data_IF_468493111175
#
_entry.id   IF_468493111175
#
_cell.length_a   1.000
_cell.length_b   1.000
_cell.length_c   1.000
_cell.angle_alpha   90.00
_cell.angle_beta   90.00
_cell.angle_gamma   90.00
#
_symmetry.space_group_name_H-M   'P 1'
#
loop_
_entity.id
_entity.type
_entity.pdbx_description
1 polymer ?
#
# COMPACT_ATOMS: atom_id res chain seq x y z
N UNK A 1 -26.01 2.82 -3.05
CA UNK A 1 -24.57 4.08 -3.28
C UNK A 1 -23.59 3.73 -3.68
N UNK A 2 -23.24 5.17 -4.68
CA UNK A 2 -22.29 4.28 -5.77
C UNK A 2 -21.04 4.12 -5.36
N UNK A 3 -20.27 3.33 -5.91
CA UNK A 3 -18.65 3.27 -5.43
C UNK A 3 -17.99 4.85 -6.06
N UNK A 4 -16.63 5.25 -4.75
CA UNK A 4 -16.57 5.84 -4.73
C UNK A 4 -15.01 5.76 -5.44
N UNK A 5 -15.34 6.62 -6.84
CA UNK A 5 -13.62 6.21 -7.93
C UNK A 5 -13.05 7.56 -7.60
N UNK A 6 -11.65 7.57 -7.38
CA UNK A 6 -10.90 8.38 -7.52
C UNK A 6 -9.99 8.89 -9.21
N UNK A 7 -9.81 9.45 -10.10
CA UNK A 7 -8.96 9.88 -10.84
C UNK A 7 -7.63 10.72 -10.43
N UNK A 8 -6.94 10.10 -10.81
CA UNK A 8 -5.41 11.10 -10.36
C UNK A 8 -5.08 11.95 -11.69
N UNK A 9 -5.18 13.62 -11.16
CA UNK A 9 -4.64 14.22 -11.94
C UNK A 9 -5.50 15.71 -12.07
N UNK A 10 -4.36 17.25 -11.67
CA UNK A 10 -5.60 17.84 -12.53
C UNK A 10 -5.47 19.04 -11.19
N UNK A 11 -4.33 20.19 -11.40
CA UNK A 11 -3.89 21.17 -10.59
C UNK A 11 -5.01 22.62 -10.44
N UNK A 12 -5.52 23.28 -9.70
CA UNK A 12 -5.00 24.57 -9.67
C UNK A 12 -6.41 25.11 -8.50
N UNK A 13 -5.62 26.48 -7.53
CA UNK A 13 -6.19 27.41 -7.39
C UNK A 13 -7.21 27.11 -6.45
N UNK A 14 -6.92 28.14 -4.73
CA UNK A 14 -7.23 29.01 -4.34
C UNK A 14 -7.26 29.45 -3.05
N UNK A 15 -6.23 30.59 -2.78
CA UNK A 15 -5.95 30.80 -1.72
C UNK A 15 -7.05 31.92 -0.43
N UNK A 16 -6.93 31.96 0.73
CA UNK A 16 -7.12 32.85 1.44
C UNK A 16 -7.14 32.55 3.01
N UNK A 17 -7.03 33.16 3.94
CA UNK A 17 -6.34 32.95 5.20
C UNK A 17 -7.41 32.97 6.56
N UNK A 18 -6.79 32.83 7.57
CA UNK A 18 -7.08 33.67 9.08
C UNK A 18 -6.03 33.31 9.99
N UNK A 19 -6.25 34.72 10.91
CA UNK A 19 -5.19 34.62 11.86
C UNK A 19 -4.47 33.86 13.07
N UNK A 20 -3.45 34.23 13.47
CA UNK A 20 -2.27 33.83 14.37
C UNK A 20 -3.49 33.67 16.38
N UNK A 21 -3.41 33.16 17.18
CA UNK A 21 -3.20 33.15 18.24
C UNK A 21 -2.30 32.48 19.24
N UNK A 22 -1.12 33.43 20.29
CA UNK A 22 -0.33 32.65 20.39
C UNK A 22 -0.92 31.69 22.05
N UNK A 23 -0.93 30.74 22.14
CA UNK A 23 -1.10 30.38 23.86
C UNK A 23 0.35 29.38 24.29
N UNK A 24 1.44 30.34 24.34
CA UNK A 24 2.43 30.23 25.68
C UNK A 24 1.75 30.06 26.99
N UNK A 25 1.70 28.79 27.86
CA UNK A 25 0.99 28.77 29.34
C UNK A 25 -0.25 27.23 29.51
N UNK A 26 0.12 26.13 29.30
CA UNK A 26 -0.26 25.32 29.96
C UNK A 26 0.23 24.07 29.97
N UNK A 27 1.70 23.95 30.41
CA UNK A 27 2.55 22.79 30.89
C UNK A 27 3.22 23.06 32.49
N UNK A 28 2.55 24.05 33.22
CA UNK A 28 2.68 23.83 34.65
C UNK A 28 1.81 22.91 35.62
N UNK A 29 1.87 21.62 35.57
CA UNK A 29 1.29 21.10 36.60
C UNK A 29 1.03 19.56 36.79
N UNK A 30 1.86 18.45 36.76
CA UNK A 30 0.83 17.05 37.34
C UNK A 30 0.56 16.37 36.35
N UNK A 31 0.41 14.90 36.22
CA UNK A 31 1.67 13.88 36.60
C UNK A 31 0.73 12.50 35.82
N UNK A 32 1.84 11.92 34.49
CA UNK A 32 2.03 10.39 34.01
C UNK A 32 0.36 10.15 34.53
N UNK A 33 -0.34 10.06 33.92
CA UNK A 33 -1.35 8.95 33.24
C UNK A 33 -1.10 8.08 31.87
N UNK A 34 -0.41 7.22 31.26
CA UNK A 34 -0.20 6.08 30.33
C UNK A 34 -1.30 6.19 29.14
N UNK A 35 -0.93 7.12 28.05
CA UNK A 35 -1.56 7.21 26.91
C UNK A 35 -1.32 6.23 25.64
N UNK A 36 0.02 4.95 26.48
CA UNK A 36 0.43 3.98 25.85
C UNK A 36 -0.33 2.51 25.00
N UNK A 37 -2.13 2.62 25.51
CA UNK A 37 -3.28 1.94 25.66
C UNK A 37 -4.18 1.59 24.29
N UNK A 38 -3.58 2.68 23.33
CA UNK A 38 -4.38 3.13 21.88
C UNK A 38 -4.25 2.24 21.28
N UNK A 39 -2.33 2.40 21.00
CA UNK A 39 -2.09 1.72 19.70
C UNK A 39 -2.00 0.52 19.52
N UNK A 40 -1.97 -0.29 20.80
CA UNK A 40 -1.66 -1.74 20.48
C UNK A 40 -2.71 -2.76 19.73
N UNK A 41 -4.51 -1.90 20.94
CA UNK A 41 -5.64 -2.55 19.96
C UNK A 41 -6.43 -2.92 19.45
N UNK A 42 -5.90 -2.14 18.20
CA UNK A 42 -5.76 -1.61 16.40
C UNK A 42 -4.97 -2.98 15.60
N UNK A 43 -3.66 -2.73 15.84
CA UNK A 43 -2.55 -3.40 15.42
C UNK A 43 -3.01 -5.34 15.47
N UNK A 44 -3.54 -5.11 16.93
CA UNK A 44 -3.66 -6.91 17.33
C UNK A 44 -5.01 -7.37 17.06
N UNK A 45 -5.79 -6.75 15.74
CA UNK A 45 -6.39 -7.24 15.00
C UNK A 45 -6.28 -8.02 13.50
N UNK A 46 -5.14 -7.66 13.18
CA UNK A 46 -5.28 -8.21 11.69
C UNK A 46 -4.76 -9.48 11.81
N UNK A 47 -6.03 -10.05 10.60
CA UNK A 47 -5.55 -11.52 10.96
C UNK A 47 -4.56 -12.04 10.51
N UNK A 48 -3.92 -13.05 10.88
CA UNK A 48 -2.66 -13.94 10.84
C UNK A 48 -3.37 -14.78 9.76
N UNK A 49 -3.18 -14.55 8.14
CA UNK A 49 -3.07 -15.77 7.25
C UNK A 49 -1.98 -17.07 7.69
N UNK A 50 -2.54 -18.52 7.91
CA UNK A 50 -1.70 -19.04 8.41
C UNK A 50 -0.79 -19.28 7.48
N UNK A 51 0.48 -19.69 8.16
CA UNK A 51 1.97 -19.23 8.20
C UNK A 51 2.22 -20.08 7.05
N UNK A 52 1.96 -21.19 6.64
CA UNK A 52 2.08 -22.37 5.98
C UNK A 52 1.48 -22.10 3.87
N UNK A 53 0.77 -21.23 3.86
CA UNK A 53 -0.25 -21.07 2.66
C UNK A 53 0.58 -20.06 1.79
N UNK A 54 1.82 -19.59 2.31
CA UNK A 54 2.08 -18.72 1.03
C UNK A 54 3.81 -19.67 0.15
N UNK A 55 3.76 -20.84 0.30
CA UNK A 55 4.85 -21.31 -1.06
C UNK A 55 4.32 -21.20 -2.04
N UNK A 56 4.30 -20.48 -2.88
CA UNK A 56 4.97 -20.37 -4.32
C UNK A 56 5.28 -18.80 -4.89
N UNK A 57 6.03 -18.17 -5.05
CA UNK A 57 6.50 -16.90 -6.13
C UNK A 57 6.75 -17.44 -7.46
N UNK A 58 6.48 -16.84 -8.41
CA UNK A 58 6.79 -16.29 -9.83
C UNK A 58 7.57 -15.42 -9.45
N UNK A 59 8.47 -15.80 -9.43
CA UNK A 59 9.75 -14.24 -9.27
C UNK A 59 9.63 -13.59 -10.58
N UNK A 60 9.17 -12.14 -10.77
CA UNK A 60 9.52 -11.18 -11.40
C UNK A 60 10.65 -10.60 -11.18
N UNK A 61 11.59 -10.40 -11.93
CA UNK A 61 12.85 -9.97 -11.29
C UNK A 61 12.66 -8.21 -11.00
N UNK A 62 11.93 -7.68 -10.41
CA UNK A 62 12.18 -6.22 -10.22
C UNK A 62 13.36 -5.50 -9.65
N UNK A 63 13.32 -4.52 -10.24
CA UNK A 63 14.64 -3.72 -10.93
C UNK A 63 15.42 -3.28 -9.63
N UNK A 64 16.50 -3.74 -9.28
CA UNK A 64 17.12 -3.35 -7.76
C UNK A 64 17.04 -1.65 -7.89
N UNK A 65 16.11 -0.91 -6.81
CA UNK A 65 16.00 -0.28 -6.28
C UNK A 65 16.89 0.57 -5.46
N UNK A 66 18.00 1.45 -5.81
CA UNK A 66 19.24 1.77 -4.95
C UNK A 66 18.47 3.01 -3.92
N UNK A 67 17.72 3.53 -4.70
CA UNK A 67 17.26 5.26 -3.77
C UNK A 67 16.55 5.29 -2.68
N UNK A 68 15.64 4.26 -2.77
CA UNK A 68 14.82 4.75 -1.08
C UNK A 68 15.41 4.39 0.16
N UNK A 69 15.79 5.45 0.81
CA UNK A 69 15.88 4.41 2.43
C UNK A 69 15.72 5.58 3.77
N UNK A 70 15.78 5.09 4.78
CA UNK A 70 15.92 5.65 5.96
C UNK A 70 17.45 5.89 6.67
N UNK A 71 17.46 6.48 7.43
CA UNK A 71 18.67 7.02 8.55
C UNK A 71 18.67 5.88 9.40
N UNK A 72 20.17 5.41 10.23
CA UNK A 72 20.07 4.81 11.27
C UNK A 72 19.12 5.01 12.33
N UNK A 73 18.17 3.86 12.98
CA UNK A 73 17.46 4.57 14.42
C UNK A 73 15.55 4.82 13.81
N UNK A 74 15.46 4.84 12.60
CA UNK A 74 14.35 4.80 12.14
C UNK A 74 13.50 3.57 12.36
N UNK A 75 12.36 3.32 12.83
CA UNK A 75 11.64 2.47 13.74
C UNK A 75 11.02 1.95 12.53
N UNK A 76 11.14 -0.08 12.53
CA UNK A 76 10.14 -0.25 11.74
C UNK A 76 9.16 -0.90 12.70
N UNK A 77 8.23 -1.51 12.54
CA UNK A 77 7.13 -2.36 12.94
C UNK A 77 7.21 -3.91 12.64
N UNK A 78 7.92 -4.31 13.27
CA UNK A 78 8.47 -6.32 12.74
C UNK A 78 7.50 -7.08 14.06
N UNK A 79 7.08 -8.11 13.30
CA UNK A 79 6.07 -9.39 14.24
C UNK A 79 7.49 -9.67 15.22
N UNK A 80 6.48 -9.70 16.54
CA UNK A 80 7.48 -11.13 17.35
C UNK A 80 6.60 -12.15 17.01
N UNK A 81 7.20 -13.75 17.57
CA UNK A 81 7.06 -14.64 17.47
C UNK A 81 5.55 -15.10 17.85
N UNK A 82 4.85 -15.34 16.89
CA UNK A 82 2.92 -15.89 16.98
C UNK A 82 3.60 -17.22 18.42
N UNK A 83 2.74 -17.05 19.15
CA UNK A 83 2.53 -18.27 19.89
C UNK A 83 1.81 -19.25 19.56
N UNK A 84 1.87 -20.19 19.07
CA UNK A 84 1.01 -21.43 19.11
C UNK A 84 -0.09 -21.71 19.82
N UNK A 85 0.32 -21.16 21.28
CA UNK A 85 -0.78 -21.51 22.40
C UNK A 85 -1.87 -20.19 22.37
N UNK A 86 -1.44 -19.29 21.82
CA UNK A 86 -2.30 -17.89 21.96
C UNK A 86 -3.18 -17.84 20.47
N UNK A 87 -3.61 -19.05 19.85
CA UNK A 87 -4.35 -18.71 19.03
C UNK A 87 -3.88 -18.10 17.72
N UNK A 88 -2.48 -17.40 17.80
CA UNK A 88 -2.03 -16.62 16.03
C UNK A 88 -1.54 -15.26 16.88
N UNK A 89 -1.81 -15.06 18.13
CA UNK A 89 -1.68 -13.49 18.18
C UNK A 89 -0.30 -13.57 18.17
N UNK A 90 0.06 -11.73 17.05
CA UNK A 90 1.40 -11.51 16.85
C UNK A 90 1.36 -10.07 18.34
N UNK A 91 2.59 -10.25 18.85
CA UNK A 91 3.23 -9.23 19.49
C UNK A 91 3.77 -8.37 18.47
N UNK A 92 3.60 -6.93 18.98
CA UNK A 92 4.88 -6.08 17.83
C UNK A 92 5.64 -5.05 18.52
N UNK A 93 6.81 -5.58 18.12
CA UNK A 93 8.17 -4.49 18.08
C UNK A 93 9.05 -3.88 17.21
N UNK A 94 9.55 -2.29 18.12
CA UNK A 94 10.21 -1.45 17.38
C UNK A 94 11.06 -1.74 16.75
N UNK A 95 11.78 -2.05 15.60
CA UNK A 95 13.19 -2.54 15.66
C UNK A 95 13.66 -1.22 14.96
N UNK A 96 15.39 -0.60 15.17
CA UNK A 96 15.45 0.20 14.49
C UNK A 96 16.46 -0.41 12.78
N UNK A 97 15.93 0.71 11.60
CA UNK A 97 15.96 -0.17 10.54
C UNK A 97 17.51 -1.03 10.23
N UNK A 98 18.16 -0.36 10.73
CA UNK A 98 19.92 -1.32 10.70
C UNK A 98 19.78 -1.89 11.55
N UNK A 99 19.09 -2.71 12.27
CA UNK A 99 18.81 -4.31 12.93
C UNK A 99 17.77 -5.34 12.19
N UNK A 100 17.14 -4.27 11.55
CA UNK A 100 16.30 -5.21 10.60
C UNK A 100 17.11 -6.14 9.69
N UNK A 101 16.60 -8.01 9.78
CA UNK A 101 17.85 -8.82 8.67
C UNK A 101 16.75 -9.75 7.84
N UNK A 102 17.27 -10.72 6.84
CA UNK A 102 16.46 -11.12 6.14
C UNK A 102 16.11 -12.37 6.96
N UNK A 103 14.50 -12.54 6.37
CA UNK A 103 13.79 -13.71 7.49
C UNK A 103 13.33 -12.77 8.46
N UNK A 104 13.02 -11.83 8.94
CA UNK A 104 12.11 -11.21 9.93
C UNK A 104 10.95 -10.99 9.16
N UNK A 105 10.20 -10.91 9.90
CA UNK A 105 8.69 -10.66 9.26
C UNK A 105 8.00 -9.12 10.10
N UNK A 106 7.67 -8.26 9.53
CA UNK A 106 7.20 -6.90 9.02
C UNK A 106 5.52 -6.57 8.67
N UNK A 107 5.21 -5.96 9.68
CA UNK A 107 4.09 -5.20 9.05
C UNK A 107 3.92 -4.50 8.15
N UNK A 108 3.11 -5.07 6.93
CA UNK A 108 2.64 -4.43 5.36
C UNK A 108 1.47 -4.38 5.19
N UNK A 109 1.35 -3.41 4.24
CA UNK A 109 0.03 -3.17 3.31
C UNK A 109 -0.17 -3.69 2.05
N UNK A 110 -0.76 -4.16 1.48
CA UNK A 110 -0.80 -4.46 0.05
C UNK A 110 -0.81 -3.10 -0.67
N UNK A 111 0.10 -2.87 -1.40
CA UNK A 111 -0.08 -1.12 -2.23
C UNK A 111 -0.90 -1.04 -2.79
N UNK A 112 -1.98 -2.11 -3.39
CA UNK A 112 -3.23 -2.03 -4.24
C UNK A 112 -4.36 -1.29 -3.69
N UNK A 113 -4.56 -2.63 -2.63
CA UNK A 113 -5.81 -2.38 -1.84
C UNK A 113 -5.51 -2.43 -0.15
N UNK A 114 -3.91 -1.78 0.73
CA UNK A 114 -4.36 -0.98 1.77
C UNK A 114 -4.63 -2.48 2.59
N UNK A 115 -5.04 -3.70 2.09
CA UNK A 115 -5.07 -4.73 3.34
C UNK A 115 -3.44 -5.08 4.07
N UNK A 116 -3.82 -4.75 5.13
CA UNK A 116 -2.52 -5.51 5.93
C UNK A 116 -2.41 -6.86 5.96
N UNK A 117 -1.27 -7.03 6.29
CA UNK A 117 -0.36 -8.59 6.40
C UNK A 117 0.86 -8.27 7.27
N UNK A 118 1.17 -9.75 7.85
CA UNK A 118 2.39 -9.67 7.94
C UNK A 118 3.20 -10.61 7.01
N UNK A 119 4.73 -9.81 6.37
CA UNK A 119 6.01 -10.21 5.09
C UNK A 119 6.97 -10.76 6.13
N UNK A 120 7.60 -11.47 5.05
CA UNK A 120 8.78 -11.77 5.08
C UNK A 120 9.83 -10.60 4.53
N UNK A 121 10.93 -10.31 5.31
CA UNK A 121 11.99 -9.48 4.42
C UNK A 121 12.74 -10.48 3.76
N UNK A 122 13.15 -10.20 2.57
CA UNK A 122 13.79 -11.01 1.61
C UNK A 122 15.11 -10.55 1.37
N UNK A 123 15.47 -9.30 1.66
CA UNK A 123 17.31 -8.90 1.38
C UNK A 123 16.94 -7.28 2.26
N UNK A 124 17.86 -7.21 2.79
CA UNK A 124 18.14 -5.93 3.47
C UNK A 124 19.82 -4.91 2.18
N UNK A 125 19.52 -3.91 2.66
CA UNK A 125 20.80 -3.03 1.74
C UNK A 125 21.10 -1.27 2.72
N UNK A 126 22.44 -1.40 2.39
CA UNK A 126 22.78 0.11 3.20
C UNK A 126 23.99 0.50 2.16
N UNK A 127 23.68 1.76 1.93
CA UNK A 127 24.65 2.55 1.40
C UNK A 127 24.97 3.76 2.06
N UNK A 128 25.88 4.92 1.44
CA UNK A 128 26.03 6.47 2.10
C UNK A 128 25.19 7.38 1.10
N UNK A 129 24.64 7.88 1.51
CA UNK A 129 24.17 9.29 1.03
C UNK A 129 24.47 10.46 1.36
N UNK A 130 24.69 11.73 0.49
CA UNK A 130 25.34 12.76 0.99
C UNK A 130 23.87 14.15 1.22
N UNK A 131 23.00 13.54 1.79
CA UNK A 131 21.86 14.21 2.00
C UNK A 131 20.74 12.95 2.72
N UNK A 132 20.12 14.39 3.96
CA UNK A 132 19.06 13.42 3.88
C UNK A 132 17.70 14.87 3.57
N UNK A 133 16.36 13.62 3.34
CA UNK A 133 14.96 14.58 3.55
C UNK A 133 14.29 14.24 5.01
N UNK A 134 14.20 15.39 5.71
CA UNK A 134 13.56 15.55 6.92
C UNK A 134 12.00 15.61 6.55
N UNK A 135 11.40 14.70 7.14
CA UNK A 135 9.91 14.80 6.45
C UNK A 135 9.43 15.19 8.26
N UNK A 136 8.34 16.09 8.20
CA UNK A 136 7.79 16.55 10.10
C UNK A 136 6.51 16.32 9.86
N UNK A 137 5.95 15.72 10.37
CA UNK A 137 4.75 15.52 10.49
C UNK A 137 3.87 15.77 11.90
N UNK A 138 2.60 15.96 12.26
CA UNK A 138 1.94 15.58 13.25
C UNK A 138 0.78 14.91 13.15
N UNK A 139 0.65 14.36 14.36
CA UNK A 139 -0.61 13.75 14.76
C UNK A 139 -2.07 14.27 14.86
N UNK A 140 -2.97 13.43 15.14
CA UNK A 140 -4.20 14.31 15.06
C UNK A 140 -3.84 14.80 16.76
N UNK A 141 -3.01 14.09 17.77
CA UNK A 141 -2.94 14.52 19.12
C UNK A 141 -2.24 15.84 19.07
N UNK A 142 -1.51 15.82 18.30
CA UNK A 142 -0.38 17.30 18.08
C UNK A 142 0.81 17.05 18.15
N UNK A 143 0.82 15.53 18.63
CA UNK A 143 2.41 14.66 18.45
C UNK A 143 3.35 15.06 17.36
N UNK A 144 4.32 15.25 17.45
CA UNK A 144 5.60 15.60 16.24
C UNK A 144 6.49 14.46 16.13
N UNK A 145 6.53 13.93 15.30
CA UNK A 145 7.63 13.17 14.51
C UNK A 145 8.40 13.96 13.21
N UNK A 146 9.92 13.55 13.57
CA UNK A 146 10.64 13.67 12.00
C UNK A 146 11.46 12.46 11.14
N UNK A 147 10.87 12.12 10.48
CA UNK A 147 11.48 10.79 9.55
C UNK A 147 12.40 11.42 8.62
N UNK A 148 13.95 10.96 9.12
CA UNK A 148 14.60 10.64 8.07
C UNK A 148 14.73 9.83 7.05
N UNK A 149 15.57 10.32 5.57
CA UNK A 149 14.94 9.60 4.71
C UNK A 149 15.62 10.06 3.46
N UNK A 150 15.92 9.35 1.91
CA UNK A 150 16.19 9.87 0.84
C UNK A 150 14.91 10.88 0.28
N UNK A 151 15.48 11.21 -0.55
CA UNK A 151 14.37 12.57 -1.44
C UNK A 151 13.40 11.65 -2.24
N UNK A 152 14.22 10.30 -2.52
CA UNK A 152 13.16 9.62 -3.52
C UNK A 152 11.65 8.37 -2.42
N UNK A 153 12.09 9.00 -1.43
CA UNK A 153 11.19 7.70 -0.78
C UNK A 153 10.16 7.78 -0.37
N UNK A 154 8.88 6.72 -1.00
CA UNK A 154 7.68 7.19 -1.10
C UNK A 154 6.77 6.75 0.34
N UNK A 155 5.98 7.94 0.26
CA UNK A 155 4.94 8.24 1.36
C UNK A 155 3.78 7.48 0.74
N UNK A 156 2.96 7.36 1.56
CA UNK A 156 1.02 6.96 0.82
C UNK A 156 0.62 8.42 1.35
N UNK A 157 0.33 8.88 0.56
CA UNK A 157 -0.46 10.65 0.87
C UNK A 157 -2.26 10.31 0.51
N UNK A 158 -3.05 10.09 1.82
CA UNK A 158 -4.32 9.58 1.62
C UNK A 158 -4.76 10.66 0.64
N UNK A 159 -5.17 11.65 0.77
CA UNK A 159 -5.23 13.02 -0.47
C UNK A 159 -5.13 12.88 -1.44
N UNK A 160 -3.59 12.18 -2.14
CA UNK A 160 -3.51 11.77 -3.27
C UNK A 160 -3.78 10.38 -3.68
N UNK A 161 -3.91 9.56 -3.04
CA UNK A 161 -4.34 7.85 -3.79
C UNK A 161 -3.05 7.48 -3.91
N UNK A 162 -1.77 8.01 -3.38
CA UNK A 162 -0.80 7.27 -4.15
C UNK A 162 0.34 7.36 -3.02
N UNK A 163 1.58 6.80 -3.49
CA UNK A 163 2.94 7.14 -2.91
C UNK A 163 3.35 8.18 -3.06
N UNK A 164 3.66 9.32 -3.12
CA UNK A 164 4.45 10.66 -3.29
C UNK A 164 6.53 10.64 -2.68
N UNK A 165 6.90 10.74 -3.35
CA UNK A 165 8.25 10.88 -2.99
C UNK A 165 8.63 11.96 -1.57
N UNK A 166 9.43 11.79 -0.81
CA UNK A 166 9.31 12.46 0.00
C UNK A 166 10.04 14.00 0.04
N UNK A 167 10.53 14.02 -1.35
CA UNK A 167 10.88 15.22 -2.03
C UNK A 167 9.96 16.12 -2.70
N UNK A 168 8.64 15.54 -2.82
CA UNK A 168 7.13 16.11 -3.69
C UNK A 168 6.34 16.41 -2.64
N UNK A 169 6.07 15.80 -1.19
CA UNK A 169 5.20 15.89 0.04
C UNK A 169 4.95 17.41 -0.04
N UNK A 170 3.90 18.13 0.46
CA UNK A 170 3.48 19.12 0.40
C UNK A 170 3.05 19.17 2.18
N UNK A 171 3.33 20.35 2.60
CA UNK A 171 2.71 20.83 3.73
C UNK A 171 1.09 20.90 3.66
N UNK A 172 0.49 19.92 4.84
CA UNK A 172 -0.79 19.38 4.16
C UNK A 172 -1.38 18.11 3.61
N UNK A 173 -0.46 17.54 3.22
CA UNK A 173 -0.23 16.31 2.48
C UNK A 173 -0.59 15.13 4.09
N UNK A 174 -1.77 14.38 4.03
CA UNK A 174 -2.25 13.60 5.05
C UNK A 174 -1.10 12.02 4.76
N UNK A 175 -0.72 11.76 5.51
CA UNK A 175 0.10 10.45 5.68
C UNK A 175 -0.47 9.28 6.54
N UNK A 176 -0.91 7.99 6.12
CA UNK A 176 -1.65 7.01 6.85
C UNK A 176 -1.11 6.20 7.78
N UNK A 177 -0.94 6.11 9.07
CA UNK A 177 -0.62 4.83 10.01
C UNK A 177 -1.24 3.22 9.47
N UNK A 178 -0.82 2.03 10.33
CA UNK A 178 -1.68 0.88 9.94
C UNK A 178 -3.12 0.99 10.24
N UNK A 179 -3.66 1.49 11.61
CA UNK A 179 -4.61 1.87 12.19
C UNK A 179 -5.56 2.68 11.30
N UNK A 180 -5.34 3.33 9.95
CA UNK A 180 -6.19 4.27 9.77
C UNK A 180 -5.91 6.00 10.66
N UNK A 181 -4.92 5.71 10.87
CA UNK A 181 -4.35 6.87 12.17
C UNK A 181 -3.52 7.95 10.43
N UNK A 182 -3.72 9.45 10.91
CA UNK A 182 -3.70 10.30 10.18
C UNK A 182 -2.56 11.13 10.78
N UNK A 183 -1.58 11.53 9.97
CA UNK A 183 -0.19 12.53 10.15
C UNK A 183 -0.56 13.53 9.01
N UNK A 184 -0.74 14.60 9.46
CA UNK A 184 -0.61 15.60 8.61
C UNK A 184 1.11 15.90 8.10
N UNK A 185 1.08 16.13 6.75
CA UNK A 185 2.81 16.48 6.73
C UNK A 185 2.98 18.41 7.12
N UNK A 186 3.61 18.93 7.67
CA UNK A 186 3.59 20.45 8.27
C UNK A 186 4.95 20.77 7.42
N UNK A 187 6.49 19.96 7.04
CA UNK A 187 7.24 20.62 6.62
C UNK A 187 7.87 19.47 6.04
N UNK A 188 9.08 20.00 5.22
CA UNK A 188 10.07 19.00 4.59
C UNK A 188 11.44 19.77 4.03
N UNK A 189 12.02 18.92 4.87
CA UNK A 189 13.80 19.64 4.67
C UNK A 189 14.65 19.11 4.47
N UNK A 190 15.35 19.50 3.55
CA UNK A 190 16.88 18.78 2.91
C UNK A 190 18.18 19.47 3.61
N UNK A 191 18.61 17.76 4.27
CA UNK A 191 19.80 18.48 5.05
C UNK A 191 20.91 18.00 4.47
N UNK A 192 22.53 18.74 3.70
CA UNK A 192 23.30 18.45 3.41
C UNK A 192 23.93 17.52 3.97
N UNK A 193 24.69 16.32 4.14
CA UNK A 193 25.70 15.19 4.72
C UNK A 193 27.01 15.40 4.09
N UNK A 194 27.85 16.43 4.05
CA UNK A 194 29.43 16.36 3.02
C UNK A 194 29.93 15.16 3.92
N UNK A 195 29.94 14.69 4.81
CA UNK A 195 30.56 13.33 5.26
C UNK A 195 30.27 11.87 4.93
N UNK A 196 28.97 12.08 4.69
CA UNK A 196 27.97 11.03 4.49
C UNK A 196 27.36 10.50 5.52
N UNK A 197 26.09 10.03 4.86
CA UNK A 197 24.94 9.41 6.00
C UNK A 197 24.66 7.64 5.67
N UNK A 198 25.41 7.14 6.80
CA UNK A 198 24.48 5.79 5.97
C UNK A 198 23.18 5.55 6.31
N UNK A 199 22.19 5.11 4.74
CA UNK A 199 21.18 5.19 4.92
C UNK A 199 20.79 3.31 4.33
N UNK A 200 19.46 3.30 5.26
CA UNK A 200 19.10 1.37 5.06
C UNK A 200 17.81 1.64 4.09
N UNK A 201 18.10 -0.02 3.44
CA UNK A 201 16.23 -0.02 3.00
C UNK A 201 16.23 -1.84 3.32
N UNK A 202 15.10 -2.28 2.84
CA UNK A 202 15.25 -3.83 2.70
C UNK A 202 13.85 -4.24 1.17
N UNK A 203 13.84 -5.57 1.27
CA UNK A 203 13.07 -5.68 0.27
C UNK A 203 11.91 -6.96 1.14
N UNK A 204 10.69 -6.56 0.86
CA UNK A 204 9.45 -7.14 1.73
C UNK A 204 8.70 -8.10 1.07
N UNK A 205 8.71 -9.10 0.81
CA UNK A 205 8.19 -9.79 0.11
C UNK A 205 6.44 -9.69 -0.17
N UNK A 206 6.41 -9.43 -1.79
CA UNK A 206 4.77 -9.37 -2.33
C UNK A 206 4.38 -8.33 -1.78
N UNK A 207 4.51 -7.26 -1.09
CA UNK A 207 3.79 -6.05 -1.03
C UNK A 207 4.36 -5.16 -0.99
N UNK A 208 6.27 -5.28 -0.92
CA UNK A 208 6.93 -4.40 -1.21
C UNK A 208 6.70 -3.15 0.10
N UNK A 209 5.68 -2.98 0.63
CA UNK A 209 5.37 -1.80 1.69
C UNK A 209 5.85 -2.19 3.00
N UNK A 210 6.26 -0.69 4.17
CA UNK A 210 6.21 -1.18 5.16
C UNK A 210 5.73 -0.36 6.06
N UNK A 211 6.18 -0.11 7.21
CA UNK A 211 5.44 1.32 8.36
C UNK A 211 6.73 1.38 9.01
N UNK A 212 6.94 2.78 9.43
CA UNK A 212 8.18 3.22 10.16
C UNK A 212 7.80 4.27 10.27
N UNK A 213 8.51 4.90 11.91
CA UNK A 213 8.37 5.46 12.61
C UNK A 213 9.68 6.52 13.31
N UNK A 214 9.85 7.40 14.01
CA UNK A 214 10.91 8.26 13.96
C UNK A 214 11.69 7.60 15.30
N UNK A 215 12.94 7.66 15.34
CA UNK A 215 13.82 7.38 16.71
C UNK A 215 13.15 7.80 17.63
N UNK A 216 12.71 7.12 18.67
CA UNK A 216 11.60 7.76 19.81
C UNK A 216 10.83 8.39 19.61
N UNK A 217 9.55 9.05 18.78
CA UNK A 217 8.50 9.04 18.52
C UNK A 217 7.51 7.76 19.25
N UNK A 218 6.64 8.60 19.89
CA UNK A 218 5.39 7.75 20.58
C UNK A 218 3.78 7.76 19.57
N UNK A 219 4.00 8.53 17.92
CA UNK A 219 2.99 9.08 17.07
C UNK A 219 3.00 7.44 16.59
N UNK A 220 1.78 7.63 15.93
CA UNK A 220 1.20 5.91 14.71
C UNK A 220 2.72 6.45 13.87
N UNK A 221 2.99 4.90 13.32
CA UNK A 221 3.64 4.34 12.19
C UNK A 221 3.02 5.06 10.95
N UNK A 222 3.79 5.40 10.09
CA UNK A 222 3.78 5.90 8.73
C UNK A 222 3.80 5.13 7.56
N UNK A 223 2.70 4.54 6.85
CA UNK A 223 3.32 4.06 5.27
C UNK A 223 3.67 4.07 4.47
N UNK A 224 4.86 3.47 3.83
CA UNK A 224 6.09 3.80 2.92
C UNK A 224 6.51 2.67 2.07
N UNK A 225 7.08 2.54 0.97
CA UNK A 225 7.24 1.99 -0.18
C UNK A 225 8.73 1.96 0.15
N UNK A 226 9.48 -0.06 -0.12
CA UNK A 226 10.62 -0.73 -0.67
C UNK A 226 10.96 -0.20 -1.96
N UNK A 227 10.08 -0.22 -2.51
CA UNK A 227 10.79 0.11 -4.37
C UNK A 227 10.34 1.53 -5.17
N UNK A 228 10.79 2.10 -5.93
CA UNK A 228 10.41 2.69 -6.67
C UNK A 228 8.60 2.88 -7.17
N UNK A 229 7.84 3.49 -7.04
CA UNK A 229 6.15 3.28 -7.31
C UNK A 229 6.36 3.07 -8.47
N UNK A 230 5.60 2.04 -8.91
CA UNK A 230 5.59 1.36 -10.70
C UNK A 230 4.79 2.84 -10.89
N UNK A 231 5.22 3.70 -12.19
CA UNK A 231 4.87 4.85 -12.56
C UNK A 231 3.93 4.08 -13.20
N UNK A 232 2.36 4.17 -12.47
CA UNK A 232 0.94 3.80 -13.02
C UNK A 232 0.95 4.18 -14.60
N UNK A 233 0.46 3.76 -15.02
CA UNK A 233 0.20 4.44 -16.87
C UNK A 233 -0.97 5.11 -16.21
N UNK A 234 -1.02 6.63 -16.77
CA UNK A 234 -1.85 7.33 -17.59
C UNK A 234 -3.13 6.40 -17.25
N UNK A 235 -4.37 6.86 -16.22
CA UNK A 235 -5.64 6.63 -16.38
C UNK A 235 -5.71 5.54 -15.46
N UNK A 236 -4.68 5.26 -14.61
CA UNK A 236 -4.77 4.57 -13.61
C UNK A 236 -5.49 4.53 -11.99
N UNK A 237 -6.40 3.70 -11.66
CA UNK A 237 -7.23 4.16 -10.35
C UNK A 237 -6.89 2.78 -9.77
N UNK A 238 -7.28 3.02 -8.40
CA UNK A 238 -8.28 1.89 -7.35
C UNK A 238 -9.63 1.66 -7.11
N UNK A 239 -9.84 0.87 -6.69
CA UNK A 239 -11.15 0.29 -6.17
C UNK A 239 -10.79 0.29 -4.45
N UNK A 240 -11.36 1.26 -3.97
CA UNK A 240 -11.34 1.16 -2.02
C UNK A 240 -12.55 0.39 -1.53
N UNK A 241 -13.96 0.77 -2.61
CA UNK A 241 -14.97 0.33 -1.86
C UNK A 241 -15.70 -0.71 -2.61
N UNK A 242 -15.71 -2.32 -2.24
CA UNK A 242 -16.21 -3.49 -1.98
C UNK A 242 -17.36 -4.03 -2.13
N UNK A 243 -18.07 -3.01 -1.05
CA UNK A 243 -19.39 -3.74 -0.65
C UNK A 243 -19.92 -3.75 -1.46
N UNK A 244 -19.96 -3.26 -2.83
CA UNK A 244 -21.37 -4.51 -3.59
C UNK A 244 -21.14 -5.23 -4.26
N UNK A 245 -19.60 -5.59 -4.32
CA UNK A 245 -19.03 -6.43 -4.80
C UNK A 245 -19.94 -7.99 -4.56
N UNK A 246 -20.13 -8.41 -5.87
CA UNK A 246 -21.27 -9.99 -5.63
C UNK A 246 -19.82 -10.85 -4.89
N UNK A 247 -20.25 -11.35 -3.30
CA UNK A 247 -19.36 -12.43 -2.96
C UNK A 247 -19.78 -13.95 -3.07
N UNK A 248 -19.77 -13.98 -4.05
CA UNK A 248 -20.17 -15.43 -5.17
C UNK A 248 -18.81 -15.99 -5.50
N UNK A 249 -17.67 -16.58 -4.51
CA UNK A 249 -16.65 -16.98 -4.79
C UNK A 249 -15.72 -16.79 -6.02
N UNK A 250 -15.80 -15.33 -6.74
CA UNK A 250 -15.13 -15.23 -7.50
C UNK A 250 -14.04 -13.26 -6.38
N UNK A 251 -12.63 -13.94 -6.21
CA UNK A 251 -11.95 -13.13 -5.52
C UNK A 251 -12.25 -11.64 -5.82
N UNK A 252 -11.68 -10.33 -5.37
CA UNK A 252 -11.74 -9.18 -5.51
C UNK A 252 -9.92 -9.17 -6.54
N UNK A 253 -9.92 -8.53 -7.29
CA UNK A 253 -9.07 -8.11 -8.24
C UNK A 253 -7.89 -7.47 -7.68
N UNK A 254 -6.96 -7.26 -7.01
CA UNK A 254 -6.03 -6.71 -7.11
C UNK A 254 -5.52 -5.65 -7.90
N UNK A 255 -5.70 -3.91 -7.47
CA UNK A 255 -5.12 -2.96 -8.37
C UNK A 255 -3.77 -3.50 -8.63
N UNK A 256 -3.27 -1.91 -9.45
CA UNK A 256 -3.99 -1.14 -9.94
C UNK A 256 -4.75 -1.48 -11.58
N UNK A 257 -6.08 -0.87 -11.44
CA UNK A 257 -6.95 -0.38 -12.48
C UNK A 257 -6.94 0.40 -13.37
N UNK A 258 -7.04 0.65 -14.83
CA UNK A 258 -6.97 1.31 -15.86
C UNK A 258 -7.66 0.38 -17.07
N UNK A 259 -8.41 1.87 -17.43
CA UNK A 259 -9.50 1.73 -18.76
C UNK A 259 -9.00 1.55 -19.37
N UNK A 260 -8.57 0.64 -20.52
CA UNK A 260 -8.62 0.62 -21.80
C UNK A 260 -9.51 0.89 -22.71
N UNK A 261 -8.95 1.86 -23.81
CA UNK A 261 -9.20 2.32 -24.67
C UNK A 261 -8.44 2.27 -26.66
N UNK A 262 -9.48 1.99 -27.47
CA UNK A 262 -9.05 2.07 -28.55
C UNK A 262 -8.42 0.46 -28.98
N UNK A 263 -7.39 1.08 -30.09
CA UNK A 263 -6.38 0.08 -30.00
C UNK A 263 -5.95 -1.11 -29.02
N UNK A 264 -5.70 -0.36 -27.72
CA UNK A 264 -5.25 -1.26 -26.60
C UNK A 264 -5.92 -2.02 -26.51
N UNK A 265 -7.86 -1.57 -26.27
CA UNK A 265 -8.30 -2.50 -25.47
C UNK A 265 -8.85 -3.92 -26.77
N UNK A 266 -8.66 -3.17 -27.81
CA UNK A 266 -9.51 -3.91 -29.58
C UNK A 266 -7.91 -5.42 -29.05
N UNK A 267 -6.76 -4.90 -28.63
CA UNK A 267 -5.76 -5.79 -29.20
C UNK A 267 -5.71 -7.04 -27.62
N UNK A 268 -5.68 -6.37 -26.81
CA UNK A 268 -6.37 -6.82 -25.57
C UNK A 268 -7.44 -7.97 -26.30
N UNK A 269 -8.79 -7.68 -26.56
CA UNK A 269 -9.73 -8.30 -26.51
C UNK A 269 -9.64 -9.62 -27.48
N UNK A 270 -8.65 -9.28 -28.55
CA UNK A 270 -8.57 -10.55 -29.72
C UNK A 270 -7.50 -11.97 -28.59
N UNK A 271 -6.71 -10.89 -28.16
CA UNK A 271 -5.98 -11.84 -26.93
C UNK A 271 -6.49 -13.08 -26.44
N UNK A 272 -7.71 -12.28 -25.13
CA UNK A 272 -8.60 -12.74 -24.51
C UNK A 272 -9.04 -13.34 -25.21
N UNK A 273 -10.17 -13.74 -26.41
CA UNK A 273 -10.85 -14.38 -27.06
C UNK A 273 -9.88 -15.49 -27.29
N UNK A 274 -8.54 -15.47 -27.92
CA UNK A 274 -7.58 -16.17 -28.67
C UNK A 274 -7.46 -17.49 -27.27
N UNK A 275 -6.92 -16.91 -26.06
CA UNK A 275 -6.60 -17.48 -24.75
C UNK A 275 -8.02 -18.58 -24.49
N UNK A 276 -9.30 -17.98 -24.26
CA UNK A 276 -10.48 -18.67 -24.02
C UNK A 276 -10.99 -19.56 -24.89
N UNK A 277 -10.91 -19.71 -25.93
CA UNK A 277 -10.83 -20.83 -27.49
C UNK A 277 -10.05 -21.72 -26.54
N UNK A 278 -8.69 -21.52 -26.92
CA UNK A 278 -7.81 -22.23 -26.75
C UNK A 278 -8.16 -23.13 -25.37
N UNK A 279 -8.77 -22.70 -24.16
CA UNK A 279 -9.31 -23.46 -22.83
C UNK A 279 -10.19 -24.22 -23.24
N UNK A 280 -11.08 -23.51 -23.94
CA UNK A 280 -12.44 -24.77 -24.27
C UNK A 280 -11.86 -26.10 -24.85
N UNK A 281 -11.07 -25.94 -25.54
CA UNK A 281 -10.58 -26.64 -26.66
C UNK A 281 -9.45 -27.92 -26.07
N UNK A 282 -8.95 -27.05 -25.09
CA UNK A 282 -7.80 -28.08 -23.98
C UNK A 282 -8.85 -28.72 -22.88
N UNK A 283 -9.83 -28.18 -22.72
CA UNK A 283 -10.45 -29.07 -21.74
C UNK A 283 -12.29 -29.23 -21.84
N UNK A 284 -12.51 -29.39 -22.67
CA UNK A 284 -14.00 -29.17 -22.96
C UNK A 284 -14.76 -29.53 -21.53
N UNK A 285 -14.87 -30.68 -21.11
CA UNK A 285 -15.93 -30.94 -19.69
C UNK A 285 -15.56 -30.38 -18.40
N UNK A 286 -14.07 -29.52 -18.67
CA UNK A 286 -14.00 -28.55 -17.45
C UNK A 286 -14.93 -27.80 -17.49
N UNK A 287 -15.46 -27.01 -18.86
CA UNK A 287 -16.24 -25.78 -19.12
C UNK A 287 -17.27 -25.99 -19.83
N UNK A 288 -17.89 -27.28 -19.67
CA UNK A 288 -19.15 -27.34 -20.23
C UNK A 288 -20.24 -26.53 -19.35
N UNK A 289 -21.03 -25.88 -20.04
CA UNK A 289 -22.45 -25.19 -19.48
C UNK A 289 -21.74 -23.95 -18.52
N UNK A 290 -20.36 -23.59 -18.53
CA UNK A 290 -19.57 -22.56 -17.65
C UNK A 290 -19.51 -21.08 -18.48
N UNK A 291 -19.45 -20.30 -17.87
CA UNK A 291 -18.62 -18.86 -18.73
C UNK A 291 -17.03 -18.75 -18.11
N UNK A 292 -16.46 -18.29 -18.84
CA UNK A 292 -14.62 -17.93 -18.76
C UNK A 292 -15.38 -16.61 -17.84
N UNK A 293 -15.07 -16.28 -16.62
CA UNK A 293 -14.99 -14.82 -16.11
C UNK A 293 -13.68 -14.51 -16.10
N UNK A 294 -13.49 -12.97 -15.97
CA UNK A 294 -11.71 -12.51 -15.91
C UNK A 294 -11.64 -11.97 -14.59
N UNK A 295 -10.81 -12.37 -13.68
CA UNK A 295 -10.99 -11.90 -12.03
C UNK A 295 -11.05 -10.22 -12.17
N UNK A 296 -9.57 -10.02 -12.74
CA UNK A 296 -9.62 -8.55 -13.17
C UNK A 296 -10.08 -8.57 -14.58
N UNK A 297 -11.04 -7.95 -15.34
CA UNK A 297 -11.52 -7.93 -16.53
C UNK A 297 -10.66 -6.80 -17.11
N UNK A 298 -10.07 -7.51 -18.65
CA UNK A 298 -9.35 -7.42 -19.97
C UNK A 298 -9.55 -5.32 -19.57
N UNK A 299 -10.83 -5.20 -19.70
CA UNK A 299 -11.55 -3.79 -19.94
C UNK A 299 -10.66 -2.76 -18.96
N UNK A 300 -10.52 -3.46 -17.86
CA UNK A 300 -9.50 -2.55 -16.75
C UNK A 300 -8.11 -3.05 -16.26
N UNK A 301 -7.30 -3.46 -17.32
CA UNK A 301 -6.31 -3.65 -16.98
C UNK A 301 -5.83 -5.47 -16.90
N UNK A 302 -6.75 -5.72 -16.75
CA UNK A 302 -6.52 -7.47 -16.23
C UNK A 302 -5.82 -8.17 -17.27
N UNK A 303 -4.85 -9.23 -17.14
CA UNK A 303 -4.13 -9.81 -18.08
C UNK A 303 -5.12 -10.62 -19.06
N UNK A 304 -5.22 -10.23 -20.39
CA UNK A 304 -5.76 -11.23 -21.39
C UNK A 304 -5.75 -12.48 -21.55
N UNK A 305 -4.46 -13.19 -20.78
CA UNK A 305 -3.64 -14.92 -21.61
C UNK A 305 -3.67 -14.70 -20.11
N UNK A 306 -3.31 -14.41 -18.79
CA UNK A 306 -3.01 -15.48 -17.75
C UNK A 306 -4.39 -16.01 -17.05
N UNK A 307 -3.56 -17.37 -17.06
CA UNK A 307 -4.88 -18.08 -16.46
C UNK A 307 -4.88 -18.15 -15.41
N UNK A 308 -4.18 -17.91 -14.56
CA UNK A 308 -5.20 -17.45 -13.00
C UNK A 308 -5.76 -16.11 -12.86
N UNK A 309 -6.09 -15.50 -14.27
CA UNK A 309 -6.97 -14.36 -14.24
C UNK A 309 -8.15 -15.12 -14.23
N UNK A 310 -8.74 -16.34 -14.47
CA UNK A 310 -9.50 -16.80 -15.34
C UNK A 310 -10.54 -17.61 -14.56
N UNK A 311 -11.27 -17.53 -14.14
CA UNK A 311 -12.48 -18.22 -13.25
C UNK A 311 -13.93 -19.21 -13.88
N UNK A 312 -14.09 -20.41 -14.13
CA UNK A 312 -15.38 -20.56 -14.87
C UNK A 312 -16.31 -20.70 -13.65
N UNK A 313 -17.58 -20.14 -14.18
CA UNK A 313 -18.50 -19.76 -13.49
C UNK A 313 -19.97 -20.12 -14.08
N UNK A 314 -20.81 -20.73 -13.39
CA UNK A 314 -22.12 -20.98 -13.48
C UNK A 314 -22.96 -19.37 -14.67
N UNK A 315 -23.64 -19.61 -15.63
CA UNK A 315 -23.70 -18.00 -16.57
C UNK A 315 -24.69 -17.20 -15.58
N UNK A 316 -25.08 -17.62 -14.49
CA UNK A 316 -25.78 -16.67 -13.52
C UNK A 316 -25.17 -15.82 -12.33
N UNK A 317 -23.86 -16.58 -12.17
CA UNK A 317 -23.10 -15.58 -11.14
C UNK A 317 -22.13 -14.70 -12.19
N UNK A 318 -21.33 -15.26 -13.26
CA UNK A 318 -21.02 -14.93 -14.20
C UNK A 318 -21.64 -13.64 -14.89
N UNK A 319 -22.85 -13.41 -14.57
CA UNK A 319 -23.65 -12.39 -15.27
C UNK A 319 -23.82 -11.42 -14.02
N UNK A 320 -23.55 -11.78 -12.66
CA UNK A 320 -23.55 -10.55 -11.51
C UNK A 320 -22.37 -9.70 -11.50
N UNK A 321 -21.38 -10.44 -11.27
CA UNK A 321 -19.78 -10.30 -11.72
C UNK A 321 -19.34 -8.67 -12.57
N UNK A 322 -20.63 -9.62 -14.18
CA UNK A 322 -20.11 -8.74 -15.09
C UNK A 322 -20.93 -7.44 -15.09
N UNK A 323 -22.54 -7.96 -14.66
CA UNK A 323 -22.95 -6.60 -14.27
C UNK A 323 -22.46 -5.63 -12.77
N UNK A 324 -21.97 -6.12 -12.13
CA UNK A 324 -21.05 -5.07 -11.58
C UNK A 324 -19.83 -4.28 -11.69
N UNK A 325 -19.14 -4.69 -13.06
CA UNK A 325 -18.15 -4.65 -13.43
C UNK A 325 -18.55 -3.23 -14.65
N UNK A 326 -19.88 -3.62 -15.62
CA UNK A 326 -20.23 -2.95 -16.22
C UNK A 326 -21.10 -1.36 -15.72
N UNK A 327 -21.37 -1.25 -14.56
CA UNK A 327 -22.02 -0.33 -13.56
C UNK A 327 -20.99 0.23 -13.36
N UNK A 328 -19.96 -0.10 -12.77
CA UNK A 328 -18.52 0.66 -12.85
C UNK A 328 -17.88 1.45 -13.73
N UNK A 329 -17.58 0.95 -14.85
CA UNK A 329 -17.65 1.50 -16.07
C UNK A 329 -18.72 2.60 -16.30
N UNK A 330 -19.99 2.31 -16.15
CA UNK A 330 -20.47 3.43 -16.56
C UNK A 330 -20.54 4.74 -15.85
N UNK A 331 -19.80 4.62 -14.12
CA UNK A 331 -19.70 5.61 -13.07
C UNK A 331 -18.37 6.22 -13.59
N UNK A 332 -17.38 5.62 -14.47
CA UNK A 332 -16.38 6.21 -15.32
C UNK A 332 -16.40 6.62 -16.57
N UNK A 333 -17.36 7.00 -16.89
CA UNK A 333 -17.57 7.26 -18.38
C UNK A 333 -18.78 8.86 -18.34
#
# INVERSE_FOLDING_TARGET
MLATLVMVGGLSGLRSPIATTSADDLWKASPARRHTGAVNRRIDAVPVAKLDDLQNPATRQLQACDGYCFTAGTQVVVAQRVSTEDHGAVSWRLTPIEEVSAGDWVLAADEWDGRLGVRRVRETSRRISDHVRRVIVRDEAGGMQALETTDEHPFWVVGRRMFVEAGELAPGDQLSGPGGELQVVERTEREPCPQGVAVFNFEVEGYHTYFVLARGSRGPPVWVHNTCPTQLPDGSFSIINWSDYPQLGVPQPQGPFRLLQGEEYAAALKAKKSTNKALHKANPAKYDGLHIHEIHPVKFGGSPTDINNKIPLPPHVHHQHTSWWNRMQRALN
#
